data_IF_953720429130
#
_entry.id   IF_953720429130
#
_cell.length_a   1.000
_cell.length_b   1.000
_cell.length_c   1.000
_cell.angle_alpha   90.00
_cell.angle_beta   90.00
_cell.angle_gamma   90.00
#
_symmetry.space_group_name_H-M   'P 1'
#
loop_
_entity.id
_entity.type
_entity.pdbx_description
1 polymer ?
#
# COMPACT_ATOMS: atom_id res chain seq x y z
N UNK A 1 -29.77 -13.78 -5.07
CA UNK A 1 -30.27 -14.25 -4.48
C UNK A 1 -29.16 -14.28 -3.14
N UNK A 2 -28.91 -13.73 -2.17
CA UNK A 2 -28.03 -14.23 -1.07
C UNK A 2 -28.60 -15.02 0.24
N UNK A 3 -27.59 -15.86 -0.24
CA UNK A 3 -27.64 -17.42 0.30
C UNK A 3 -27.41 -17.58 2.07
N UNK A 4 -26.47 -16.64 2.46
CA UNK A 4 -26.09 -16.33 3.42
C UNK A 4 -27.28 -15.61 4.49
N UNK A 5 -27.47 -16.32 5.74
CA UNK A 5 -28.49 -15.59 6.60
C UNK A 5 -28.36 -14.65 7.16
N UNK A 6 -26.74 -14.38 7.36
CA UNK A 6 -26.68 -13.25 8.28
C UNK A 6 -25.92 -11.81 7.53
N UNK A 7 -25.87 -12.30 6.27
CA UNK A 7 -25.56 -10.86 5.20
C UNK A 7 -27.56 -10.51 4.66
N UNK A 8 -28.44 -11.58 4.64
CA UNK A 8 -29.58 -11.27 4.51
C UNK A 8 -30.46 -10.66 5.25
N UNK A 9 -29.89 -11.15 6.50
CA UNK A 9 -30.99 -10.31 8.01
C UNK A 9 -30.51 -9.11 8.16
N UNK A 10 -29.28 -8.70 7.59
CA UNK A 10 -28.06 -7.13 7.66
C UNK A 10 -28.89 -6.59 6.79
N UNK A 11 -28.90 -6.86 5.49
CA UNK A 11 -29.25 -6.56 3.83
C UNK A 11 -31.10 -6.09 4.69
N UNK A 12 -31.70 -6.57 4.94
CA UNK A 12 -32.80 -7.24 5.17
C UNK A 12 -33.46 -5.98 6.02
N UNK A 13 -32.94 -5.75 7.56
CA UNK A 13 -32.60 -4.70 8.39
C UNK A 13 -32.29 -3.44 7.91
N UNK A 14 -31.11 -3.43 6.81
CA UNK A 14 -31.03 -1.90 6.06
C UNK A 14 -31.92 -1.14 5.12
N UNK A 15 -32.31 -2.33 4.59
CA UNK A 15 -33.53 -1.80 3.53
C UNK A 15 -34.60 -1.79 3.89
N UNK A 16 -35.37 -1.78 4.85
CA UNK A 16 -36.71 -1.71 5.58
C UNK A 16 -37.81 -1.92 4.59
N UNK A 17 -37.39 -3.33 3.57
CA UNK A 17 -38.36 -3.31 2.38
C UNK A 17 -38.12 -3.15 0.82
N UNK A 18 -38.91 -3.21 0.36
CA UNK A 18 -39.10 -2.70 -1.23
C UNK A 18 -38.58 -1.78 -1.49
N UNK A 19 -37.78 -0.78 -2.43
CA UNK A 19 -37.27 0.82 -2.58
C UNK A 19 -37.54 0.65 -4.20
N UNK A 20 -38.77 1.01 -4.89
CA UNK A 20 -39.00 0.84 -6.16
C UNK A 20 -38.29 2.49 -6.94
N UNK A 21 -38.70 3.12 -5.99
CA UNK A 21 -37.66 4.31 -6.78
C UNK A 21 -36.60 4.62 -6.74
N UNK A 22 -35.43 4.48 -5.91
CA UNK A 22 -34.30 3.79 -5.33
C UNK A 22 -33.57 2.89 -6.66
N UNK A 23 -34.63 1.63 -6.81
CA UNK A 23 -34.37 1.02 -8.37
C UNK A 23 -34.23 1.86 -9.84
N UNK A 24 -35.60 2.42 -9.65
CA UNK A 24 -35.36 3.28 -11.12
C UNK A 24 -33.84 3.92 -11.17
N UNK A 25 -33.80 4.75 -9.70
CA UNK A 25 -32.88 5.46 -10.02
C UNK A 25 -31.52 5.19 -10.24
N UNK A 26 -31.04 3.55 -10.14
CA UNK A 26 -29.71 3.12 -10.01
C UNK A 26 -30.09 2.49 -11.36
N UNK A 27 -31.00 2.60 -12.09
CA UNK A 27 -30.96 1.58 -13.75
C UNK A 27 -30.89 3.19 -14.35
N UNK A 28 -31.12 3.74 -14.19
CA UNK A 28 -30.97 4.86 -14.84
C UNK A 28 -29.43 5.65 -15.15
N UNK A 29 -28.80 5.62 -14.05
CA UNK A 29 -27.29 6.19 -13.56
C UNK A 29 -26.76 4.88 -14.44
N UNK A 30 -26.72 3.69 -14.11
CA UNK A 30 -26.01 2.87 -14.89
C UNK A 30 -26.33 2.32 -16.39
N UNK A 31 -27.05 2.66 -16.93
CA UNK A 31 -27.98 2.88 -18.53
C UNK A 31 -27.11 4.31 -18.98
N UNK A 32 -27.21 5.29 -18.13
CA UNK A 32 -26.36 6.95 -18.55
C UNK A 32 -25.15 6.80 -18.45
N UNK A 33 -24.55 5.82 -18.11
CA UNK A 33 -23.52 6.08 -18.14
C UNK A 33 -22.61 7.20 -16.80
N UNK A 34 -23.36 7.88 -16.02
CA UNK A 34 -23.67 9.06 -15.42
C UNK A 34 -22.72 9.61 -14.15
N UNK A 35 -21.29 9.08 -14.45
CA UNK A 35 -20.49 8.78 -13.47
C UNK A 35 -19.52 9.69 -14.29
N UNK A 36 -19.10 11.16 -14.03
CA UNK A 36 -18.54 11.91 -14.64
C UNK A 36 -16.87 11.08 -13.64
N UNK A 37 -15.73 11.81 -14.41
CA UNK A 37 -14.31 11.58 -13.53
C UNK A 37 -14.46 11.35 -11.88
N UNK A 38 -14.25 10.39 -11.73
CA UNK A 38 -14.27 10.21 -10.01
C UNK A 38 -12.58 9.76 -9.57
N UNK A 39 -11.90 10.68 -8.71
CA UNK A 39 -11.16 10.77 -8.21
C UNK A 39 -10.34 9.47 -7.55
N UNK A 40 -9.34 8.97 -8.04
CA UNK A 40 -9.00 7.59 -7.38
C UNK A 40 -8.04 8.23 -6.19
N UNK A 41 -8.46 8.11 -4.59
CA UNK A 41 -8.02 8.37 -3.23
C UNK A 41 -6.91 7.31 -3.24
N UNK A 42 -5.54 7.73 -3.37
CA UNK A 42 -4.17 6.86 -2.59
C UNK A 42 -4.72 6.53 -1.36
N UNK A 43 -4.45 5.08 -0.71
CA UNK A 43 -4.67 4.46 0.33
C UNK A 43 -3.42 4.54 1.09
N UNK A 44 -3.48 3.87 2.23
CA UNK A 44 -1.53 3.68 2.92
C UNK A 44 -1.42 2.14 2.90
N UNK A 45 -0.06 2.56 3.06
CA UNK A 45 1.03 1.50 3.01
C UNK A 45 0.81 0.62 4.03
N UNK A 46 0.37 -0.64 3.93
CA UNK A 46 0.21 -1.56 5.26
C UNK A 46 0.48 -2.61 4.59
N UNK A 47 0.63 -3.69 5.74
CA UNK A 47 0.43 -5.12 5.28
C UNK A 47 0.02 -6.03 7.06
N UNK A 48 -0.06 -7.14 6.57
CA UNK A 48 -0.29 -8.59 7.81
C UNK A 48 0.44 -8.25 8.47
N UNK A 49 2.02 -8.54 8.63
CA UNK A 49 2.66 -7.87 8.77
C UNK A 49 2.98 -7.10 9.97
N UNK A 50 2.74 -5.63 9.48
CA UNK A 50 3.18 -4.36 9.92
C UNK A 50 2.27 -3.26 9.38
N UNK A 51 1.83 -2.28 9.60
CA UNK A 51 1.92 -0.99 9.43
C UNK A 51 3.01 -0.42 9.01
N UNK A 52 3.70 -0.12 7.53
CA UNK A 52 4.42 0.52 7.25
C UNK A 52 4.32 2.37 7.15
N UNK A 53 3.41 2.53 6.39
CA UNK A 53 3.78 4.11 5.86
C UNK A 53 2.12 4.65 5.76
N UNK A 54 2.06 5.64 5.90
CA UNK A 54 0.80 6.62 5.64
C UNK A 54 0.66 7.53 4.80
N UNK A 55 -0.17 7.65 3.68
CA UNK A 55 -0.28 8.49 3.01
C UNK A 55 -1.04 10.18 3.09
N UNK A 56 -0.27 10.76 3.52
CA UNK A 56 -0.71 12.15 3.82
C UNK A 56 -1.21 12.74 2.74
N UNK A 57 -1.12 12.94 1.79
CA UNK A 57 -1.76 13.32 0.38
C UNK A 57 -2.39 12.36 -0.72
N UNK A 58 -3.61 12.13 -0.22
CA UNK A 58 -4.91 11.46 -0.80
C UNK A 58 -4.87 11.77 -2.02
N UNK A 59 -4.82 13.24 -2.19
CA UNK A 59 -5.24 13.67 -3.69
C UNK A 59 -4.41 13.62 -4.92
N UNK A 60 -3.10 13.38 -5.16
CA UNK A 60 -2.37 13.07 -6.30
C UNK A 60 -2.55 12.07 -6.97
N UNK A 61 -2.21 11.83 -8.01
CA UNK A 61 -2.58 11.32 -8.73
C UNK A 61 -1.96 9.74 -8.46
N UNK A 62 -2.33 8.03 -8.68
CA UNK A 62 -1.07 7.26 -8.41
C UNK A 62 -0.10 7.16 -8.53
N UNK A 63 0.45 7.92 -10.03
CA UNK A 63 2.00 7.98 -10.11
C UNK A 63 2.85 8.06 -8.85
N UNK A 64 2.55 9.85 -8.47
CA UNK A 64 2.79 10.22 -7.09
C UNK A 64 2.65 10.15 -6.14
N UNK A 65 1.98 9.34 -6.07
CA UNK A 65 1.73 8.95 -4.30
C UNK A 65 2.99 8.86 -3.76
N UNK A 66 3.06 9.31 -2.20
CA UNK A 66 3.91 8.99 -1.19
C UNK A 66 3.76 8.63 0.24
N UNK A 67 4.55 7.98 0.56
CA UNK A 67 4.21 7.54 2.17
C UNK A 67 4.88 8.05 3.04
N UNK A 68 4.17 8.55 4.04
CA UNK A 68 5.26 8.67 5.13
C UNK A 68 5.56 7.62 6.19
N UNK A 69 6.77 7.18 6.60
CA UNK A 69 7.07 6.07 7.45
C UNK A 69 6.84 5.83 8.79
N UNK A 70 6.28 5.14 8.93
CA UNK A 70 5.77 5.15 10.91
C UNK A 70 6.51 4.46 11.44
N UNK A 71 7.35 5.27 11.85
CA UNK A 71 8.45 4.57 12.96
C UNK A 71 8.32 4.22 14.23
N UNK A 72 7.26 4.71 14.38
CA UNK A 72 6.65 3.82 15.67
C UNK A 72 5.86 2.88 15.82
N UNK A 73 5.52 2.27 14.72
CA UNK A 73 4.75 1.10 14.67
C UNK A 73 5.96 -0.24 14.18
N UNK A 74 7.04 -0.16 13.90
CA UNK A 74 8.30 -1.27 14.07
C UNK A 74 9.55 -0.53 13.83
N UNK A 75 10.67 -1.58 14.15
CA UNK A 75 12.22 -0.69 13.90
C UNK A 75 11.98 -1.30 12.54
N UNK A 76 12.59 -0.32 11.68
CA UNK A 76 12.85 -0.56 10.16
C UNK A 76 14.27 -0.29 9.79
N UNK A 77 14.93 -1.81 9.30
CA UNK A 77 15.97 -1.21 8.48
C UNK A 77 15.69 -1.08 6.97
N UNK A 78 16.60 -1.27 6.15
CA UNK A 78 16.73 -0.62 4.82
C UNK A 78 18.13 -1.70 3.98
N UNK A 79 17.77 -2.58 3.13
CA UNK A 79 18.98 -3.56 2.81
C UNK A 79 18.93 -2.66 1.09
N UNK A 80 20.03 -2.06 0.73
CA UNK A 80 19.92 -1.84 -0.70
C UNK A 80 19.90 -2.37 -1.54
N UNK A 81 19.30 -1.13 -2.57
CA UNK A 81 18.38 -2.13 -3.72
C UNK A 81 19.16 -1.52 -5.29
N UNK A 82 19.53 -2.42 -6.08
CA UNK A 82 20.01 -2.06 -7.43
C UNK A 82 19.30 -2.69 -8.63
N UNK A 83 18.23 -2.44 -9.44
CA UNK A 83 17.80 -3.26 -10.50
C UNK A 83 18.89 -4.07 -11.47
N UNK A 84 19.53 -3.56 -11.64
CA UNK A 84 20.67 -3.70 -12.90
C UNK A 84 21.73 -5.16 -11.80
N UNK A 85 22.79 -5.02 -10.94
CA UNK A 85 23.37 -5.63 -10.11
C UNK A 85 22.71 -6.72 -9.62
N UNK A 86 22.96 -8.10 -9.96
CA UNK A 86 22.42 -9.01 -9.81
C UNK A 86 22.31 -9.64 -7.97
N UNK A 87 21.51 -9.97 -7.62
CA UNK A 87 20.90 -10.16 -6.11
C UNK A 87 21.64 -11.08 -4.89
N UNK A 88 23.02 -10.88 -5.55
CA UNK A 88 23.83 -12.32 -4.87
C UNK A 88 24.70 -11.83 -4.08
N UNK A 89 24.85 -10.09 -3.88
CA UNK A 89 25.80 -9.52 -2.45
C UNK A 89 24.84 -9.40 -1.42
N UNK A 90 25.25 -10.11 -0.23
CA UNK A 90 24.44 -10.14 0.85
C UNK A 90 25.36 -8.15 1.39
N UNK A 91 24.26 -7.10 0.83
CA UNK A 91 24.51 -5.78 1.61
C UNK A 91 24.29 -6.06 2.72
N UNK A 92 25.06 -4.90 3.69
CA UNK A 92 24.40 -4.90 5.14
C UNK A 92 23.00 -4.15 5.62
N UNK A 93 21.92 -4.72 6.18
CA UNK A 93 21.52 -3.46 6.64
C UNK A 93 21.48 -2.19 7.08
N UNK A 94 21.24 -1.20 6.39
CA UNK A 94 21.17 0.57 7.21
C UNK A 94 19.96 1.04 8.28
N UNK A 95 20.34 1.69 9.05
CA UNK A 95 19.19 2.33 9.63
C UNK A 95 18.90 3.63 9.06
N UNK A 96 17.30 3.33 9.34
CA UNK A 96 16.56 4.80 8.83
C UNK A 96 17.32 6.13 8.55
N UNK A 97 18.22 6.36 9.35
CA UNK A 97 19.08 7.15 9.38
C UNK A 97 20.26 7.51 8.33
N UNK A 98 20.35 6.39 7.53
CA UNK A 98 22.14 6.13 6.68
C UNK A 98 21.43 6.28 5.53
N UNK A 99 19.87 6.05 5.30
CA UNK A 99 19.52 5.58 3.64
C UNK A 99 20.17 7.45 2.92
N UNK A 100 19.81 7.22 2.07
CA UNK A 100 19.70 8.07 0.95
C UNK A 100 18.96 8.85 0.10
N UNK A 101 18.63 10.05 -0.31
CA UNK A 101 17.49 10.42 -1.02
C UNK A 101 17.92 9.58 -2.60
N UNK A 102 16.85 9.13 -3.12
CA UNK A 102 16.71 8.87 -4.37
C UNK A 102 17.21 7.39 -4.82
N UNK A 103 17.87 6.85 -4.13
CA UNK A 103 18.09 5.40 -3.75
C UNK A 103 16.92 4.52 -3.22
N UNK A 104 17.00 3.14 -3.97
CA UNK A 104 15.92 2.08 -3.53
C UNK A 104 16.66 1.00 -2.82
N UNK A 105 15.85 0.05 -1.60
CA UNK A 105 15.98 -0.17 -0.43
C UNK A 105 14.71 -1.57 -0.65
N UNK A 106 15.39 -2.61 -0.15
CA UNK A 106 14.23 -3.89 0.57
C UNK A 106 14.18 -3.53 1.63
N UNK A 107 13.04 -3.08 2.28
CA UNK A 107 12.41 -3.01 3.45
C UNK A 107 12.82 -4.16 4.62
N UNK A 108 13.09 -4.14 5.69
CA UNK A 108 13.38 -5.16 6.20
C UNK A 108 12.71 -4.45 7.76
N UNK A 109 12.11 -5.47 8.48
CA UNK A 109 10.90 -5.24 9.48
C UNK A 109 11.87 -6.13 10.99
N UNK A 110 11.71 -5.38 11.99
CA UNK A 110 11.58 -5.60 13.26
C UNK A 110 10.26 -5.67 14.53
N UNK A 111 9.61 -6.22 14.34
CA UNK A 111 7.98 -6.07 15.09
C UNK A 111 7.89 -6.42 16.89
N UNK A 112 7.05 -5.79 17.16
CA UNK A 112 6.99 -6.54 18.95
C UNK A 112 6.25 -7.75 18.73
N UNK A 113 6.11 -8.22 17.96
CA UNK A 113 4.97 -9.49 17.86
C UNK A 113 6.44 -10.49 17.21
N UNK A 114 7.26 -10.38 16.96
CA UNK A 114 8.26 -11.81 17.29
C UNK A 114 8.75 -11.98 15.63
N UNK A 115 8.60 -10.83 14.45
CA UNK A 115 9.36 -10.77 13.49
C UNK A 115 10.69 -10.06 13.83
N UNK A 116 12.17 -10.90 13.30
CA UNK A 116 13.10 -9.99 13.68
C UNK A 116 13.70 -9.91 12.31
N UNK A 117 14.05 -9.08 11.73
CA UNK A 117 14.72 -8.54 10.75
C UNK A 117 14.17 -9.51 9.79
N UNK A 118 12.91 -9.18 9.59
CA UNK A 118 12.12 -10.22 8.28
C UNK A 118 12.03 -9.25 7.54
N UNK A 119 12.54 -9.87 6.18
CA UNK A 119 12.71 -9.30 4.45
C UNK A 119 11.55 -9.73 4.40
N UNK A 120 10.71 -8.35 3.87
CA UNK A 120 9.80 -8.11 3.17
C UNK A 120 9.57 -8.41 1.48
N UNK A 121 10.63 -7.57 1.20
CA UNK A 121 10.62 -8.14 -0.32
C UNK A 121 10.05 -7.31 -0.98
N UNK A 122 9.46 -5.95 -0.18
CA UNK A 122 9.01 -4.33 -0.53
C UNK A 122 10.14 -3.59 -0.97
N UNK A 123 10.33 -3.21 -2.14
CA UNK A 123 11.56 -1.95 -2.50
C UNK A 123 11.03 -0.92 -2.64
N UNK A 124 11.24 0.11 -2.06
CA UNK A 124 10.93 1.57 -1.61
C UNK A 124 11.72 2.42 -2.29
N UNK A 125 11.78 3.14 -2.89
CA UNK A 125 12.69 4.47 -3.06
C UNK A 125 12.33 5.90 -1.83
N UNK A 126 13.71 6.15 -1.19
CA UNK A 126 13.28 7.55 -0.78
C UNK A 126 13.38 8.50 -1.37
N UNK A 127 12.35 9.29 -1.14
CA UNK A 127 12.01 10.74 -1.99
C UNK A 127 12.15 11.50 -1.31
N UNK A 128 12.04 11.83 0.17
CA UNK A 128 12.52 13.15 0.80
C UNK A 128 11.92 12.91 2.52
N UNK A 129 12.05 13.55 2.95
CA UNK A 129 12.00 13.79 4.82
C UNK A 129 10.78 14.62 4.91
N UNK A 130 9.71 13.62 5.45
CA UNK A 130 8.34 14.81 6.19
C UNK A 130 9.06 15.02 7.75
N UNK A 131 9.14 16.05 8.20
CA UNK A 131 10.04 16.35 9.54
C UNK A 131 11.26 15.69 9.34
N UNK A 132 11.15 14.40 10.30
CA UNK A 132 12.09 13.45 10.65
C UNK A 132 11.88 12.52 10.47
N UNK A 133 10.70 12.02 9.60
CA UNK A 133 10.13 10.79 9.04
C UNK A 133 10.62 10.49 7.75
N UNK A 134 11.20 9.06 7.13
CA UNK A 134 11.34 9.00 5.97
C UNK A 134 9.90 9.39 5.09
N UNK A 135 10.27 10.00 3.90
CA UNK A 135 9.10 9.80 2.64
C UNK A 135 9.66 8.95 1.88
N UNK A 136 8.70 7.77 1.47
CA UNK A 136 8.86 6.49 0.63
C UNK A 136 7.70 6.78 -0.26
N UNK A 137 8.63 6.35 -1.86
CA UNK A 137 7.50 5.53 -2.95
C UNK A 137 7.84 3.82 -3.10
N UNK A 138 6.66 3.47 -3.31
CA UNK A 138 6.64 1.90 -3.30
C UNK A 138 7.15 1.45 -4.46
N UNK A 139 7.95 1.13 -4.37
CA UNK A 139 8.66 0.66 -6.26
C UNK A 139 7.86 -0.58 -6.33
N UNK A 140 8.57 -1.69 -5.95
CA UNK A 140 7.18 -2.93 -6.49
C UNK A 140 7.65 -4.23 -5.18
N UNK A 141 7.49 -5.41 -5.52
CA UNK A 141 7.44 -5.97 -4.68
C UNK A 141 8.86 -7.21 -5.39
N UNK A 142 10.39 -7.50 -4.85
CA UNK A 142 11.13 -8.26 -5.36
C UNK A 142 10.71 -9.41 -6.25
N UNK A 143 11.12 -9.89 -7.06
CA UNK A 143 11.01 -11.31 -7.78
C UNK A 143 11.06 -12.05 -6.74
N UNK A 144 10.55 -13.20 -6.83
CA UNK A 144 11.02 -14.57 -6.22
C UNK A 144 12.30 -15.55 -6.82
N UNK A 145 12.16 -15.30 -8.00
CA UNK A 145 13.65 -15.64 -9.08
C UNK A 145 13.98 -14.41 -10.20
N UNK A 146 15.14 -14.87 -10.40
CA UNK A 146 16.01 -13.73 -11.29
C UNK A 146 15.39 -13.30 -12.53
N UNK A 147 14.15 -13.56 -12.94
CA UNK A 147 14.02 -13.45 -14.47
C UNK A 147 12.54 -12.47 -14.26
N UNK A 148 11.78 -12.32 -13.00
CA UNK A 148 10.25 -11.40 -13.30
C UNK A 148 10.15 -9.92 -12.81
N UNK A 149 10.99 -9.58 -13.39
CA UNK A 149 11.71 -8.10 -13.49
C UNK A 149 10.80 -7.41 -15.03
N UNK A 150 9.18 -7.44 -14.34
CA UNK A 150 8.34 -6.76 -15.71
C UNK A 150 8.61 -5.25 -15.64
N UNK A 151 8.88 -5.17 -16.73
CA UNK A 151 9.58 -3.87 -17.46
C UNK A 151 8.13 -3.01 -17.45
#
# INVERSE_FOLDING_TARGET
MITDVSMRDAVAELLGGPQPELSKTIRAALEGRQFGEIPVLGGDYFASECCIAINLDRTQPPDQTRYVLLTTAAYFEFLPFDLVVNHGIAEETVDCSEVEIGKMYEVVVTTCRGLYRFRRGDIVRVLSFHNLSLELKYVMRAPKATGEVFT
#
